data_IF_654038278915
#
_entry.id   IF_654038278915
#
_cell.length_a   1.000
_cell.length_b   1.000
_cell.length_c   1.000
_cell.angle_alpha   90.00
_cell.angle_beta   90.00
_cell.angle_gamma   90.00
#
_symmetry.space_group_name_H-M   'P 1'
#
loop_
_entity.id
_entity.type
_entity.pdbx_description
1 polymer ?
#
# COMPACT_ATOMS: atom_id res chain seq x y z
N UNK A 1 -1.39 -3.58 -15.27
CA UNK A 1 -0.78 -4.91 -14.82
C UNK A 1 0.03 -5.17 -13.81
N UNK A 2 -0.77 -4.84 -12.47
CA UNK A 2 0.55 -4.72 -10.78
C UNK A 2 -0.62 -5.28 -10.18
N UNK A 3 -1.61 -5.28 -10.40
CA UNK A 3 -3.07 -5.85 -9.69
C UNK A 3 -2.17 -6.88 -9.29
N UNK A 4 -2.01 -7.83 -10.20
CA UNK A 4 -1.58 -9.31 -10.07
C UNK A 4 -0.80 -9.74 -9.27
N UNK A 5 0.18 -8.85 -9.24
CA UNK A 5 1.25 -9.20 -8.09
C UNK A 5 1.09 -8.96 -5.98
N UNK A 6 0.16 -8.06 -6.00
CA UNK A 6 -0.40 -7.84 -4.82
C UNK A 6 -1.40 -8.67 -4.12
N UNK A 7 -2.02 -9.23 -5.24
CA UNK A 7 -3.10 -10.66 -5.19
C UNK A 7 -2.33 -11.82 -5.00
N UNK A 8 -1.28 -11.75 -5.67
CA UNK A 8 -0.40 -13.54 -6.14
C UNK A 8 0.30 -13.23 -3.97
N UNK A 9 0.93 -12.48 -3.50
CA UNK A 9 1.62 -12.54 -2.76
C UNK A 9 1.47 -12.04 -1.41
N UNK A 10 -0.25 -11.90 -1.37
CA UNK A 10 -1.19 -12.06 -0.52
C UNK A 10 -2.09 -13.91 -0.18
N UNK A 11 -2.13 -14.18 -1.53
CA UNK A 11 -2.27 -15.60 -1.15
C UNK A 11 -1.32 -16.55 -0.84
N UNK A 12 -0.06 -15.92 -0.94
CA UNK A 12 1.38 -17.10 -0.59
C UNK A 12 1.16 -17.27 0.74
N UNK A 13 0.86 -16.72 2.07
CA UNK A 13 1.51 -15.90 3.31
C UNK A 13 2.53 -15.42 3.54
N UNK A 14 2.91 -15.10 2.49
CA UNK A 14 4.29 -14.10 2.06
C UNK A 14 4.47 -12.99 2.54
N UNK A 15 3.68 -12.05 3.39
CA UNK A 15 3.27 -11.06 3.62
C UNK A 15 4.58 -9.95 3.83
N UNK A 16 5.25 -10.48 4.68
CA UNK A 16 6.68 -9.95 4.44
C UNK A 16 7.55 -9.81 3.69
N UNK A 17 7.53 -10.80 2.67
CA UNK A 17 8.42 -10.22 1.67
C UNK A 17 7.76 -9.52 0.77
N UNK A 18 6.52 -9.35 0.44
CA UNK A 18 5.61 -8.76 -0.05
C UNK A 18 6.21 -7.18 -0.09
N UNK A 19 5.81 -7.06 1.58
CA UNK A 19 6.98 -5.73 1.89
C UNK A 19 8.40 -5.28 1.64
N UNK A 20 8.94 -5.87 1.66
CA UNK A 20 10.13 -6.54 0.85
C UNK A 20 10.66 -5.62 -0.04
N UNK A 21 9.71 -6.56 -1.05
CA UNK A 21 9.54 -6.19 -2.77
C UNK A 21 8.90 -4.69 -2.92
N UNK A 22 7.53 -4.48 -2.11
CA UNK A 22 7.43 -3.09 -1.93
C UNK A 22 8.62 -2.21 -1.78
N UNK A 23 8.97 -2.32 -0.77
CA UNK A 23 10.20 -1.29 -0.15
C UNK A 23 11.70 -1.17 -1.05
N UNK A 24 11.37 -2.69 -2.40
CA UNK A 24 12.78 -2.14 -2.96
C UNK A 24 12.14 -1.17 -4.04
N UNK A 25 10.90 -1.51 -4.48
CA UNK A 25 10.37 -0.66 -5.46
C UNK A 25 10.10 0.71 -5.09
N UNK A 26 9.79 0.95 -4.09
CA UNK A 26 9.52 2.22 -3.25
C UNK A 26 10.70 3.18 -3.51
N UNK A 27 11.96 2.27 -2.74
CA UNK A 27 13.13 2.68 -2.87
C UNK A 27 13.62 3.36 -4.17
N UNK A 28 13.73 2.52 -5.31
CA UNK A 28 13.84 3.05 -7.13
C UNK A 28 13.02 4.07 -7.22
N UNK A 29 11.18 4.20 -7.04
CA UNK A 29 10.60 5.18 -7.46
C UNK A 29 9.70 5.20 -6.80
N UNK A 30 10.14 6.91 -5.30
CA UNK A 30 9.09 6.69 -4.42
C UNK A 30 7.72 6.90 -4.80
N UNK A 31 8.15 8.16 -5.80
CA UNK A 31 6.22 8.36 -6.70
C UNK A 31 5.30 7.24 -7.25
N UNK A 32 5.95 5.91 -7.07
CA UNK A 32 5.17 4.88 -7.55
C UNK A 32 4.08 4.25 -6.54
N UNK A 33 3.00 5.03 -6.56
CA UNK A 33 1.39 5.55 -5.57
C UNK A 33 1.02 3.64 -5.88
N UNK A 34 1.39 2.59 -6.93
CA UNK A 34 0.39 1.28 -6.97
C UNK A 34 1.63 0.84 -5.77
N UNK A 35 2.69 0.73 -5.62
CA UNK A 35 3.44 0.01 -4.62
C UNK A 35 3.32 0.71 -3.16
N UNK A 36 2.65 1.89 -2.79
CA UNK A 36 2.36 2.12 -1.78
C UNK A 36 0.90 2.27 -0.99
N UNK A 37 0.06 1.78 -2.84
CA UNK A 37 -1.09 1.52 -2.23
C UNK A 37 -1.04 -0.53 -1.84
N UNK A 38 -0.15 -1.11 -2.33
CA UNK A 38 -0.24 -2.59 -2.23
C UNK A 38 0.36 -2.44 -0.73
N UNK A 39 1.29 -1.67 -0.62
CA UNK A 39 1.96 -1.40 0.81
C UNK A 39 0.91 -1.42 2.09
N UNK A 40 -0.12 -0.36 1.83
CA UNK A 40 -1.45 -0.09 2.74
C UNK A 40 -2.08 -1.35 2.81
N UNK A 41 -2.69 -1.64 1.85
CA UNK A 41 -3.40 -3.32 1.74
C UNK A 41 -2.58 -4.27 2.79
N UNK A 42 -0.96 -5.15 2.46
CA UNK A 42 -0.43 -5.49 2.95
C UNK A 42 0.00 -5.30 4.66
N UNK A 43 -0.23 -4.12 5.08
CA UNK A 43 0.04 -3.81 6.26
C UNK A 43 -1.43 -3.93 7.07
N UNK A 44 -2.21 -3.55 6.53
CA UNK A 44 -3.17 -3.42 7.28
C UNK A 44 -4.03 -4.24 7.03
N UNK A 45 -4.12 -5.04 6.33
CA UNK A 45 -5.07 -6.59 6.35
C UNK A 45 -4.18 -8.16 6.89
N UNK A 46 -2.85 -8.18 6.22
CA UNK A 46 -1.94 -9.70 6.27
C UNK A 46 -1.39 -9.18 7.46
N UNK A 47 -0.48 -7.98 8.07
CA UNK A 47 0.61 -7.90 9.27
C UNK A 47 -0.38 -7.26 10.38
N UNK A 48 -2.18 -6.60 10.03
CA UNK A 48 -2.71 -5.83 11.05
C UNK A 48 -1.94 -4.79 11.65
N UNK A 49 -0.87 -4.41 10.93
CA UNK A 49 0.17 -2.78 11.66
C UNK A 49 -0.68 -1.99 11.31
N UNK A 50 -2.18 -1.83 11.70
CA UNK A 50 -2.52 -0.32 11.57
C UNK A 50 -1.49 0.96 11.62
N UNK A 51 -0.73 1.15 12.25
CA UNK A 51 -0.04 2.69 12.79
C UNK A 51 1.09 2.65 11.30
N UNK A 52 1.23 1.41 10.60
CA UNK A 52 2.68 1.40 9.68
C UNK A 52 1.47 2.02 8.20
N UNK A 53 0.34 0.84 8.36
CA UNK A 53 -0.45 1.27 7.04
C UNK A 53 -1.04 2.67 6.99
N UNK A 54 -1.30 3.68 8.21
CA UNK A 54 -1.34 5.11 8.12
C UNK A 54 -0.46 5.48 7.88
N UNK A 55 0.59 5.65 8.08
CA UNK A 55 2.16 6.19 7.72
C UNK A 55 2.09 6.00 6.42
N UNK A 56 2.20 4.47 5.79
CA UNK A 56 2.03 4.59 4.21
C UNK A 56 0.80 5.33 2.92
N UNK A 57 -0.50 5.04 4.25
CA UNK A 57 -1.48 5.72 3.22
C UNK A 57 -1.40 7.24 3.27
N UNK A 58 -0.92 8.23 4.24
CA UNK A 58 -0.35 9.61 4.32
C UNK A 58 0.58 9.82 3.20
N UNK A 59 1.52 9.02 3.21
CA UNK A 59 2.40 9.10 1.72
C UNK A 59 1.68 9.30 0.59
N UNK A 60 0.90 8.23 0.09
CA UNK A 60 -0.19 8.17 -0.77
C UNK A 60 -0.93 9.03 -1.04
N UNK A 61 -1.85 9.68 -0.23
CA UNK A 61 -2.51 11.17 -0.27
C UNK A 61 -1.54 12.36 -0.65
N UNK A 62 -0.59 12.53 0.34
CA UNK A 62 0.54 12.87 -0.66
C UNK A 62 0.61 13.15 -2.46
N UNK A 63 1.19 11.86 -2.76
CA UNK A 63 1.06 11.75 -3.96
C UNK A 63 0.42 11.90 -4.84
N UNK A 64 -0.95 11.36 -4.38
CA UNK A 64 -2.33 12.25 -4.85
C UNK A 64 -2.68 13.45 -5.12
N UNK A 65 -2.18 14.13 -4.07
CA UNK A 65 -2.24 15.90 -3.85
C UNK A 65 -1.08 16.33 -5.59
N UNK A 66 -0.22 15.52 -6.18
CA UNK A 66 0.43 15.72 -7.16
C UNK A 66 0.12 14.94 -8.47
N UNK A 67 -0.75 13.94 -8.31
CA UNK A 67 -0.86 13.09 -9.28
C UNK A 67 -2.55 12.41 -8.82
N UNK A 68 -3.16 13.20 -10.12
CA UNK A 68 -4.52 12.69 -10.61
C UNK A 68 -4.87 11.11 -10.85
N UNK A 69 -4.18 10.59 -10.93
CA UNK A 69 -4.69 9.17 -11.74
C UNK A 69 -4.45 8.50 -10.35
N UNK A 70 -4.43 8.58 -9.32
CA UNK A 70 -3.59 8.28 -8.11
C UNK A 70 -6.07 7.97 -7.80
N UNK A 71 -6.52 7.16 -7.06
CA UNK A 71 -8.16 6.53 -7.56
C UNK A 71 -8.07 7.19 -5.65
N UNK A 72 -9.56 7.12 -5.78
CA UNK A 72 -9.95 7.58 -3.92
C UNK A 72 -9.66 6.90 -2.95
N UNK A 73 -9.35 7.55 -1.89
CA UNK A 73 -8.60 6.46 -1.22
C UNK A 73 -9.35 6.51 0.02
N UNK A 74 -10.76 7.17 0.57
CA UNK A 74 -11.48 7.41 1.16
C UNK A 74 -11.88 5.96 2.05
N UNK A 75 -11.88 4.91 1.00
CA UNK A 75 -12.21 3.79 1.41
C UNK A 75 -11.21 3.10 2.48
N UNK A 76 -9.82 2.98 2.22
CA UNK A 76 -8.78 2.77 2.91
C UNK A 76 -8.51 3.70 4.16
N UNK A 77 -8.75 4.64 4.03
CA UNK A 77 -9.08 5.29 5.01
C UNK A 77 -9.92 5.52 6.18
N UNK A 78 -10.88 4.73 6.13
CA UNK A 78 -12.14 4.19 7.21
C UNK A 78 -11.67 2.92 7.26
N UNK A 79 -11.05 1.82 6.63
CA UNK A 79 -10.88 0.78 7.60
C UNK A 79 -9.64 0.79 8.17
N UNK A 80 -8.31 2.08 7.85
CA UNK A 80 -7.10 1.79 8.79
C UNK A 80 -7.95 2.59 10.01
N UNK A 81 -8.77 3.78 10.22
CA UNK A 81 -9.24 4.38 11.35
C UNK A 81 -10.06 3.51 11.60
N UNK A 82 -10.59 2.61 11.08
CA UNK A 82 -11.67 2.01 12.13
C UNK A 82 -11.89 0.75 12.78
N UNK A 83 -10.27 0.31 12.32
CA UNK A 83 -9.74 -0.99 12.94
C UNK A 83 -9.01 -0.99 14.32
#
# INVERSE_FOLDING_TARGET
IMTDLAVVYRNLGRSQESLELLDQVIAVSPDHWQAWYNKVVVLNFDLHEHDAAAAALDRLKELQRTNQDIPDLSGLEKEIQGG
#
